data_IF_995040375709
#
_entry.id   IF_995040375709
#
_cell.length_a   1.000
_cell.length_b   1.000
_cell.length_c   1.000
_cell.angle_alpha   90.00
_cell.angle_beta   90.00
_cell.angle_gamma   90.00
#
_symmetry.space_group_name_H-M   'P 1'
#
loop_
_entity.id
_entity.type
_entity.pdbx_description
1 polymer ?
#
# COMPACT_ATOMS: atom_id res chain seq x y z
N UNK A 1 4.14 -17.19 -4.73
CA UNK A 1 3.25 -16.14 -3.93
C UNK A 1 2.99 -14.91 -5.39
N UNK A 2 2.30 -14.97 -6.36
CA UNK A 2 2.13 -13.98 -7.20
C UNK A 2 1.56 -12.23 -6.82
N UNK A 3 3.23 -11.61 -6.88
CA UNK A 3 2.71 -10.19 -6.89
C UNK A 3 2.27 -9.32 -7.85
N UNK A 4 1.12 -9.98 -8.32
CA UNK A 4 0.87 -9.03 -9.30
C UNK A 4 0.25 -7.95 -8.91
N UNK A 5 0.64 -6.59 -9.77
CA UNK A 5 -0.70 -5.52 -9.54
C UNK A 5 -1.88 -5.90 -9.91
N UNK A 6 -2.88 -4.90 -8.48
CA UNK A 6 -4.17 -4.68 -8.55
C UNK A 6 -4.82 -6.28 -9.18
N UNK A 7 -5.59 -7.00 -8.69
CA UNK A 7 -6.52 -7.52 -8.75
C UNK A 7 -8.28 -7.11 -8.83
N UNK A 8 -8.49 -6.07 -10.79
CA UNK A 8 -9.86 -5.49 -10.41
C UNK A 8 -10.82 -5.97 -9.60
N UNK A 9 -11.06 -7.53 -9.28
CA UNK A 9 -12.35 -8.04 -9.40
C UNK A 9 -12.81 -8.84 -7.78
N UNK A 10 -11.68 -8.05 -6.90
CA UNK A 10 -11.98 -8.23 -5.29
C UNK A 10 -11.94 -7.07 -4.96
N UNK A 11 -13.44 -7.36 -4.13
CA UNK A 11 -13.91 -6.47 -3.50
C UNK A 11 -12.95 -5.99 -2.20
N UNK A 12 -13.00 -4.55 -2.20
CA UNK A 12 -12.09 -4.19 -0.78
C UNK A 12 -12.66 -5.20 0.41
N UNK A 13 -12.43 -5.87 1.29
CA UNK A 13 -13.04 -6.14 2.97
C UNK A 13 -12.72 -5.80 3.55
N UNK A 14 -13.31 -5.40 4.28
CA UNK A 14 -12.98 -4.68 5.77
C UNK A 14 -11.52 -5.66 6.54
N UNK A 15 -10.78 -5.11 6.63
CA UNK A 15 -9.37 -5.56 7.56
C UNK A 15 -9.80 -4.40 8.72
N UNK A 16 -10.00 -5.39 9.74
CA UNK A 16 -10.26 -4.40 11.08
C UNK A 16 -9.27 -3.54 10.86
N UNK A 17 -9.07 -2.47 11.01
CA UNK A 17 -8.41 -0.99 11.65
C UNK A 17 -7.07 -1.59 12.63
N UNK A 18 -7.17 -2.50 13.63
CA UNK A 18 -5.89 -2.75 14.31
C UNK A 18 -5.46 -3.85 13.85
N UNK A 19 -6.17 -4.53 12.97
CA UNK A 19 -5.19 -5.19 11.77
C UNK A 19 -3.90 -4.67 10.81
N UNK A 20 -4.42 -3.52 10.36
CA UNK A 20 -4.03 -2.80 9.31
C UNK A 20 -2.27 -2.21 10.10
N UNK A 21 -3.25 -1.93 11.50
CA UNK A 21 -2.31 -0.83 12.31
C UNK A 21 -0.88 -2.27 12.87
N UNK A 22 -1.24 -3.28 13.56
CA UNK A 22 -0.19 -4.39 13.97
C UNK A 22 0.70 -5.16 12.68
N UNK A 23 -0.07 -5.81 11.72
CA UNK A 23 0.92 -5.88 10.75
C UNK A 23 1.34 -4.94 9.76
N UNK A 24 1.00 -3.74 9.51
CA UNK A 24 1.72 -2.41 9.39
C UNK A 24 2.86 -2.22 10.07
N UNK A 25 2.44 -1.95 11.12
CA UNK A 25 4.05 -1.73 12.02
C UNK A 25 4.53 -2.72 11.95
N UNK A 26 4.47 -3.94 12.20
CA UNK A 26 5.56 -5.29 12.26
C UNK A 26 6.05 -5.28 10.60
N UNK A 27 5.61 -4.76 9.63
CA UNK A 27 6.25 -4.83 8.52
C UNK A 27 6.63 -3.70 8.07
N UNK A 28 6.81 -2.81 8.41
CA UNK A 28 7.57 -1.52 8.77
C UNK A 28 8.76 -1.21 9.06
N UNK A 29 8.51 -1.81 10.45
CA UNK A 29 9.79 -2.28 11.39
C UNK A 29 10.83 -3.55 10.52
N UNK A 30 10.29 -4.82 9.77
CA UNK A 30 11.37 -5.66 9.37
C UNK A 30 11.80 -4.73 7.75
N UNK A 31 11.12 -4.02 7.39
CA UNK A 31 11.40 -2.58 6.19
C UNK A 31 12.81 -1.91 6.65
N UNK A 32 12.64 -1.36 7.60
CA UNK A 32 13.87 -0.61 8.34
C UNK A 32 14.90 -1.52 8.45
N UNK A 33 14.50 -2.49 9.14
CA UNK A 33 15.61 -3.51 9.48
C UNK A 33 16.69 -3.83 7.94
N UNK A 34 16.06 -4.13 7.03
CA UNK A 34 16.27 -5.05 5.38
C UNK A 34 16.98 -3.42 5.19
N UNK A 35 16.46 -2.18 5.19
CA UNK A 35 17.02 -1.15 4.73
C UNK A 35 18.47 -0.60 5.75
N UNK A 36 18.09 -1.03 6.35
CA UNK A 36 19.31 -0.59 7.61
C UNK A 36 20.73 -2.11 6.92
N UNK A 37 20.40 -2.74 7.11
CA UNK A 37 21.45 -3.90 6.90
C UNK A 37 21.97 -3.11 5.22
N UNK A 38 21.04 -2.78 4.61
CA UNK A 38 21.15 -2.78 3.08
C UNK A 38 22.46 -1.36 3.10
N UNK A 39 22.06 -0.21 3.80
CA UNK A 39 23.22 0.85 4.10
C UNK A 39 24.20 -0.02 4.75
N UNK A 40 24.16 -0.22 5.71
CA UNK A 40 25.56 -1.50 6.03
C UNK A 40 26.49 -1.88 5.34
N UNK A 41 25.94 -2.37 4.39
CA UNK A 41 26.96 -3.47 3.43
C UNK A 41 27.25 -2.06 2.28
N UNK A 42 26.13 -0.97 1.79
CA UNK A 42 26.43 -0.04 1.01
C UNK A 42 27.64 0.53 1.71
N UNK A 43 28.23 0.99 2.78
CA UNK A 43 28.76 2.18 3.81
C UNK A 43 30.14 1.21 3.40
N UNK A 44 30.06 -0.08 4.07
CA UNK A 44 31.07 -0.82 4.16
C UNK A 44 32.38 -0.69 2.68
N UNK A 45 31.39 -0.76 1.94
CA UNK A 45 31.99 -0.53 -0.13
C UNK A 45 32.48 0.73 -0.26
N UNK A 46 31.48 1.97 -0.12
CA UNK A 46 32.07 3.24 -0.21
C UNK A 46 32.45 3.99 0.54
N UNK A 47 33.16 3.94 2.35
CA UNK A 47 32.70 3.77 2.83
C UNK A 47 32.50 5.67 3.23
N UNK A 48 31.10 5.69 2.82
CA UNK A 48 30.54 6.23 3.19
C UNK A 48 29.58 6.62 4.98
N UNK A 49 29.75 7.37 5.74
CA UNK A 49 29.88 7.69 6.73
C UNK A 49 28.08 7.45 6.90
N UNK A 50 27.92 7.71 8.30
CA UNK A 50 26.01 7.39 8.79
C UNK A 50 25.69 8.91 8.66
N UNK A 51 24.19 8.64 8.17
CA UNK A 51 23.92 10.05 7.91
C UNK A 51 22.77 9.99 9.54
N UNK A 52 23.12 10.93 10.11
CA UNK A 52 22.26 11.45 11.82
C UNK A 52 21.11 12.68 11.08
N UNK A 53 20.85 12.47 10.24
CA UNK A 53 19.71 13.73 9.70
C UNK A 53 18.08 12.94 10.21
N UNK A 54 18.20 11.60 10.50
CA UNK A 54 16.56 11.24 11.63
C UNK A 54 16.43 11.24 12.70
N UNK A 55 18.22 11.58 13.42
CA UNK A 55 18.63 11.87 14.56
C UNK A 55 17.93 13.22 14.76
N UNK A 56 18.83 14.22 14.24
CA UNK A 56 18.44 15.74 14.03
C UNK A 56 17.03 16.27 13.97
N UNK A 57 16.59 15.00 13.36
CA UNK A 57 14.81 15.55 13.22
C UNK A 57 14.11 15.38 14.15
N UNK A 58 14.24 14.01 14.97
CA UNK A 58 13.88 13.80 15.87
C UNK A 58 14.18 14.37 17.34
N UNK A 59 15.23 14.78 17.31
CA UNK A 59 15.87 15.97 18.50
C UNK A 59 14.97 17.18 18.33
N UNK A 60 14.60 17.72 17.28
CA UNK A 60 13.87 18.74 16.89
C UNK A 60 12.35 18.75 17.15
N UNK A 61 11.79 17.15 17.02
CA UNK A 61 10.52 17.17 17.53
C UNK A 61 10.38 17.29 18.90
N UNK A 62 11.34 16.78 19.19
CA UNK A 62 10.79 16.40 20.58
C UNK A 62 11.33 17.56 21.37
N UNK A 63 11.93 18.72 21.00
CA UNK A 63 12.56 19.59 21.71
C UNK A 63 13.58 19.29 22.23
N UNK A 64 14.05 18.46 22.03
CA UNK A 64 15.12 18.01 23.50
C UNK A 64 16.61 19.09 22.90
N UNK A 65 17.39 18.83 23.89
CA UNK A 65 19.07 19.78 24.18
C UNK A 65 20.06 18.57 22.40
N UNK A 66 20.34 19.76 22.17
CA UNK A 66 21.51 19.58 20.75
C UNK A 66 22.65 18.79 21.51
N UNK A 67 22.90 17.67 21.19
CA UNK A 67 23.81 16.73 21.44
C UNK A 67 25.50 16.45 20.30
N UNK A 68 26.48 16.39 20.43
CA UNK A 68 26.80 16.10 19.19
C UNK A 68 26.53 14.37 18.85
N UNK A 69 26.50 14.03 17.65
CA UNK A 69 26.27 12.87 16.36
C UNK A 69 26.66 11.75 17.28
N UNK A 70 27.96 11.40 17.48
CA UNK A 70 28.34 10.28 18.67
C UNK A 70 27.42 9.83 19.78
N UNK A 71 26.37 10.78 20.19
CA UNK A 71 25.67 10.44 21.39
C UNK A 71 23.73 10.26 20.86
N UNK A 72 23.86 10.57 19.31
CA UNK A 72 22.13 10.54 18.74
C UNK A 72 22.05 9.32 18.01
N UNK A 73 22.47 8.07 18.04
CA UNK A 73 22.43 7.01 17.56
C UNK A 73 21.17 6.63 18.41
N UNK A 74 20.73 6.30 19.42
CA UNK A 74 19.00 6.12 20.02
C UNK A 74 18.22 6.96 19.14
N UNK A 75 18.48 8.46 19.17
CA UNK A 75 17.46 9.04 18.15
C UNK A 75 17.53 8.37 17.00
N UNK A 76 18.43 8.47 16.43
CA UNK A 76 18.65 7.89 15.11
C UNK A 76 17.77 6.57 14.48
N UNK A 77 18.00 5.59 15.71
CA UNK A 77 17.16 4.24 15.10
C UNK A 77 15.59 4.48 15.35
N UNK A 78 15.34 5.24 16.56
CA UNK A 78 14.18 5.06 17.17
C UNK A 78 13.32 6.25 16.04
N UNK A 79 13.79 7.25 15.62
CA UNK A 79 13.52 7.94 14.11
C UNK A 79 13.17 7.11 12.95
N UNK A 80 13.96 6.22 12.78
CA UNK A 80 14.27 5.12 11.29
C UNK A 80 13.03 4.44 11.54
N UNK A 81 13.29 3.78 12.55
CA UNK A 81 12.06 2.40 13.39
C UNK A 81 10.64 3.23 13.47
N UNK A 82 10.42 4.10 14.32
CA UNK A 82 9.07 4.52 14.32
C UNK A 82 8.70 5.28 13.04
N UNK A 83 9.70 6.34 11.93
CA UNK A 83 8.87 6.47 10.90
C UNK A 83 8.41 5.04 9.81
N UNK A 84 9.41 3.85 10.29
CA UNK A 84 9.22 3.05 9.14
C UNK A 84 8.01 2.22 10.05
N UNK A 85 7.24 1.75 11.16
CA UNK A 85 5.84 1.66 11.37
C UNK A 85 5.41 2.51 10.56
N UNK A 86 5.41 3.77 11.12
CA UNK A 86 4.17 4.43 10.70
C UNK A 86 4.10 4.37 9.33
N UNK A 87 5.02 4.61 8.44
CA UNK A 87 4.98 4.12 7.04
C UNK A 87 4.10 2.67 6.46
N UNK A 88 4.58 1.44 6.94
CA UNK A 88 4.20 0.66 7.40
C UNK A 88 2.80 0.34 7.71
N UNK A 89 1.75 1.17 8.07
CA UNK A 89 0.80 1.06 8.30
C UNK A 89 0.11 1.46 7.08
N UNK A 90 0.36 2.34 6.54
CA UNK A 90 0.10 2.86 5.16
C UNK A 90 0.24 1.97 3.82
N UNK A 91 0.92 1.55 3.86
CA UNK A 91 1.50 0.11 3.04
C UNK A 91 0.65 -0.69 3.54
N UNK A 92 -0.04 -1.25 4.65
CA UNK A 92 -0.87 -2.21 5.18
C UNK A 92 -2.40 -1.49 4.44
N UNK A 93 -2.55 -0.43 4.49
CA UNK A 93 -3.67 -0.28 4.07
C UNK A 93 -4.15 -0.33 2.35
N UNK A 94 -3.12 0.36 1.72
CA UNK A 94 -3.01 0.02 0.41
C UNK A 94 -3.30 -1.07 0.06
N UNK A 95 -2.85 -2.63 0.71
CA UNK A 95 -2.38 -3.95 0.66
C UNK A 95 -3.96 -4.87 0.58
N UNK A 96 -4.41 -4.54 2.08
CA UNK A 96 -5.43 -4.61 2.52
C UNK A 96 -6.71 -4.16 1.19
N UNK A 97 -6.51 -2.62 0.40
CA UNK A 97 -7.64 -2.16 -0.20
C UNK A 97 -7.52 -3.04 -1.66
N UNK A 98 -6.40 -3.85 -1.96
CA UNK A 98 -6.04 -4.18 -3.36
C UNK A 98 -4.95 -3.65 -3.85
N UNK A 99 -4.78 -2.42 -3.29
CA UNK A 99 -3.22 -1.77 -3.87
C UNK A 99 -2.05 -2.77 -3.58
N UNK A 100 -1.50 -3.41 -4.19
CA UNK A 100 -0.67 -4.57 -4.27
C UNK A 100 0.37 -4.29 -5.45
N UNK A 101 1.55 -5.42 -5.13
CA UNK A 101 2.29 -5.56 -6.00
C UNK A 101 3.51 -4.64 -6.29
N UNK A 102 4.84 -4.34 -7.15
CA UNK A 102 5.76 -3.52 -7.79
C UNK A 102 5.34 -2.03 -8.02
N UNK A 103 4.12 -1.90 -8.55
CA UNK A 103 3.67 -0.21 -8.60
C UNK A 103 3.22 0.23 -7.47
N UNK A 104 2.97 -0.48 -6.56
CA UNK A 104 2.40 -0.48 -5.40
C UNK A 104 3.41 -0.01 -4.49
N UNK A 105 4.66 -1.08 -4.70
CA UNK A 105 5.96 -0.42 -4.01
C UNK A 105 6.86 0.96 -4.82
N UNK A 106 6.78 1.42 -5.90
CA UNK A 106 7.38 2.16 -6.18
C UNK A 106 6.54 3.64 -6.22
N UNK A 107 4.99 3.44 -5.87
CA UNK A 107 4.42 4.89 -5.33
C UNK A 107 4.71 5.15 -3.69
N UNK A 108 4.87 3.50 -2.80
CA UNK A 108 5.18 3.30 -1.07
C UNK A 108 6.53 4.04 -1.31
N UNK A 109 7.52 3.97 -2.33
CA UNK A 109 9.16 4.76 -2.28
C UNK A 109 8.93 6.22 -2.11
N UNK A 110 8.00 6.88 -2.81
CA UNK A 110 7.42 8.03 -3.57
C UNK A 110 6.97 8.71 -1.47
N UNK A 111 5.87 7.90 -1.17
CA UNK A 111 5.14 7.80 0.28
C UNK A 111 6.44 8.13 0.92
N UNK A 112 7.18 7.56 1.01
CA UNK A 112 8.14 6.98 2.37
C UNK A 112 9.24 8.68 2.12
N UNK A 113 9.59 8.40 0.98
CA UNK A 113 10.28 9.84 0.70
C UNK A 113 9.91 11.17 1.28
N UNK A 114 8.32 11.33 0.90
CA UNK A 114 7.97 12.56 1.64
C UNK A 114 7.58 12.78 2.99
N UNK A 115 7.13 11.22 3.44
CA UNK A 115 7.23 11.41 4.91
C UNK A 115 8.75 12.27 5.67
N UNK A 116 9.88 11.45 5.07
CA UNK A 116 11.32 12.09 5.47
C UNK A 116 10.93 13.54 5.20
N UNK A 117 11.16 13.76 4.00
CA UNK A 117 11.07 15.43 3.47
C UNK A 117 10.44 16.58 4.20
N UNK A 118 9.02 15.71 4.56
CA UNK A 118 8.03 16.67 5.14
C UNK A 118 8.63 17.13 6.81
N UNK A 119 9.37 15.93 7.33
CA UNK A 119 9.92 15.99 8.77
C UNK A 119 10.55 16.82 8.91
N UNK A 120 11.95 16.59 7.90
CA UNK A 120 13.23 17.42 7.77
C UNK A 120 13.11 18.65 7.48
N UNK A 121 12.08 19.04 6.92
CA UNK A 121 11.90 20.50 6.23
C UNK A 121 11.02 21.34 7.56
N UNK A 122 10.05 20.81 7.62
CA UNK A 122 9.28 21.17 8.97
C UNK A 122 10.21 21.52 10.13
N UNK A 123 11.27 20.89 10.61
CA UNK A 123 12.13 20.61 11.48
C UNK A 123 13.43 21.45 11.28
N UNK A 124 13.43 22.48 10.17
CA UNK A 124 14.67 22.67 9.14
C UNK A 124 15.88 22.22 9.60
N UNK A 125 15.98 20.21 9.61
CA UNK A 125 16.89 20.01 9.54
C UNK A 125 17.89 19.53 7.74
N UNK A 126 16.13 19.68 7.31
CA UNK A 126 16.45 18.98 6.28
C UNK A 126 17.08 19.92 5.08
N UNK A 127 17.39 19.68 3.26
CA UNK A 127 17.95 20.58 2.23
C UNK A 127 16.89 20.13 1.34
N UNK A 128 16.13 21.18 0.94
CA UNK A 128 15.58 20.05 -0.97
C UNK A 128 16.30 19.48 -1.27
N UNK A 129 15.87 17.80 -1.86
CA UNK A 129 16.33 17.19 -2.45
C UNK A 129 17.11 17.39 -3.46
N UNK A 130 16.64 18.09 -4.55
CA UNK A 130 17.52 18.89 -5.65
C UNK A 130 18.88 19.56 -5.53
N UNK A 131 19.40 19.46 -4.17
CA UNK A 131 20.26 20.19 -4.04
C UNK A 131 21.55 19.29 -3.34
N UNK A 132 20.96 18.20 -3.16
CA UNK A 132 21.86 17.30 -2.40
C UNK A 132 22.91 16.55 -3.56
N UNK A 133 24.18 16.17 -3.23
CA UNK A 133 24.76 15.59 -4.13
C UNK A 133 24.23 14.42 -5.29
N UNK A 134 23.99 13.79 -6.08
CA UNK A 134 23.60 12.96 -6.96
C UNK A 134 23.41 11.43 -6.73
N UNK A 135 24.55 11.11 -6.24
CA UNK A 135 25.21 9.77 -5.29
C UNK A 135 24.54 9.51 -4.18
N UNK A 136 23.96 10.96 -3.37
CA UNK A 136 23.15 10.72 -1.83
C UNK A 136 21.79 10.71 -2.65
N UNK A 137 20.76 11.04 -3.44
CA UNK A 137 19.82 10.84 -3.81
C UNK A 137 19.62 9.65 -4.05
N UNK A 138 20.21 9.31 -5.16
CA UNK A 138 20.37 7.66 -5.76
C UNK A 138 20.51 6.92 -4.61
N UNK A 139 21.37 6.63 -3.87
CA UNK A 139 21.18 5.91 -2.18
C UNK A 139 20.11 5.87 -1.66
N UNK A 140 19.75 7.28 -1.44
CA UNK A 140 18.29 7.77 -0.66
C UNK A 140 17.36 6.90 -1.61
N UNK A 141 16.66 6.69 -2.57
CA UNK A 141 16.11 6.27 -3.46
C UNK A 141 16.31 4.85 -3.01
N UNK A 142 17.24 4.29 -3.93
CA UNK A 142 17.55 2.59 -3.22
C UNK A 142 17.09 1.99 -2.28
N UNK A 143 17.52 2.73 -0.97
CA UNK A 143 17.21 1.99 0.12
C UNK A 143 15.71 2.19 0.47
N UNK A 144 15.21 3.63 0.61
CA UNK A 144 13.54 3.38 0.39
C UNK A 144 13.02 2.71 -0.54
N UNK A 145 13.81 2.47 -1.75
CA UNK A 145 13.19 1.40 -2.48
C UNK A 145 13.60 -0.37 -1.83
N UNK A 146 14.39 -0.44 -1.07
CA UNK A 146 14.39 -1.61 -0.29
C UNK A 146 13.34 -1.50 0.85
N UNK A 147 13.02 -0.78 1.66
CA UNK A 147 12.12 -0.91 2.64
C UNK A 147 11.02 -0.81 2.00
N UNK A 148 10.67 -0.09 0.60
CA UNK A 148 9.01 -0.34 0.22
C UNK A 148 9.27 -1.68 -0.60
N UNK A 149 10.21 -2.28 -0.86
CA UNK A 149 9.61 -3.81 -1.25
C UNK A 149 9.82 -5.31 -0.22
N UNK A 150 10.05 -5.19 0.95
CA UNK A 150 9.92 -5.47 1.88
C UNK A 150 8.66 -5.32 3.03
N UNK A 151 8.63 -4.25 3.00
CA UNK A 151 7.32 -4.04 3.86
C UNK A 151 6.02 -3.97 2.87
N UNK A 152 6.11 -3.92 1.23
CA UNK A 152 5.56 -4.29 0.70
C UNK A 152 5.26 -5.76 0.41
N UNK A 153 6.35 -6.63 0.81
CA UNK A 153 6.35 -8.19 0.53
C UNK A 153 5.39 -9.02 1.33
N UNK A 154 5.19 -8.03 3.21
CA UNK A 154 5.35 -8.61 4.34
C UNK A 154 3.36 -8.26 4.35
N UNK A 155 2.90 -7.10 3.53
CA UNK A 155 1.57 -6.67 3.82
C UNK A 155 1.15 -7.56 2.22
N UNK A 156 1.11 -7.84 1.73
CA UNK A 156 0.92 -8.35 0.43
C UNK A 156 0.27 -9.68 0.54
N UNK A 157 1.74 -10.43 1.49
CA UNK A 157 1.53 -11.60 1.99
C UNK A 157 0.55 -11.94 2.55
N UNK A 158 0.40 -11.09 3.53
CA UNK A 158 -0.72 -11.47 5.10
C UNK A 158 -1.96 -10.85 4.00
N UNK A 159 -2.22 -10.16 3.17
CA UNK A 159 -3.66 -9.50 2.94
C UNK A 159 -3.85 -10.28 1.47
N UNK A 160 -3.11 -10.44 1.21
CA UNK A 160 -3.79 -12.08 0.11
C UNK A 160 -4.42 -13.01 0.55
N UNK A 161 -3.42 -13.59 1.60
CA UNK A 161 -3.85 -14.75 1.93
C UNK A 161 -5.37 -14.69 2.90
N UNK A 162 -5.26 -13.57 3.63
CA UNK A 162 -7.20 -13.38 3.67
C UNK A 162 -7.65 -13.02 3.00
N UNK A 163 -7.48 -12.73 1.65
CA UNK A 163 -8.81 -12.43 1.07
C UNK A 163 -9.03 -13.78 0.06
N UNK A 164 -7.91 -15.16 -0.18
CA UNK A 164 -8.40 -16.05 -0.54
C UNK A 164 -8.66 -17.31 0.25
N UNK A 165 -8.80 -16.93 1.98
CA UNK A 165 -8.89 -17.83 2.83
C UNK A 165 -10.81 -18.19 2.66
N UNK A 166 -11.30 -16.84 2.88
CA UNK A 166 -12.79 -17.25 2.58
C UNK A 166 -13.57 -18.23 1.02
N UNK A 167 -12.99 -17.63 -0.06
CA UNK A 167 -13.35 -18.50 -1.17
C UNK A 167 -13.07 -20.33 -1.30
N UNK A 168 -12.27 -20.52 -0.23
CA UNK A 168 -11.97 -21.90 -0.26
C UNK A 168 -13.48 -22.72 0.67
N UNK A 169 -13.89 -21.79 1.51
CA UNK A 169 -14.61 -22.04 2.64
C UNK A 169 -16.27 -21.56 1.74
N UNK A 170 -16.39 -21.17 0.77
CA UNK A 170 -17.44 -20.91 0.40
C UNK A 170 -17.37 -22.42 -0.68
N UNK A 171 -16.20 -22.43 -1.36
CA UNK A 171 -16.48 -23.58 -2.46
C UNK A 171 -16.55 -24.77 -1.89
N UNK A 172 -15.92 -25.08 -0.92
CA UNK A 172 -16.25 -26.68 0.36
C UNK A 172 -18.13 -26.57 0.54
N UNK A 173 -18.69 -24.78 1.02
CA UNK A 173 -19.90 -25.24 1.23
C UNK A 173 -20.50 -25.42 0.17
N UNK A 174 -20.49 -25.14 -0.94
CA UNK A 174 -21.43 -25.29 -2.25
C UNK A 174 -21.22 -27.07 -2.89
N UNK A 175 -19.30 -27.05 -2.48
CA UNK A 175 -18.84 -28.61 -2.44
C UNK A 175 -20.34 -29.71 -2.07
N UNK A 176 -20.14 -29.18 -0.85
CA UNK A 176 -20.98 -30.05 0.08
C UNK A 176 -22.20 -30.21 -0.07
N UNK A 177 -22.74 -28.87 -0.82
CA UNK A 177 -24.19 -29.22 -0.82
C UNK A 177 -24.77 -29.19 -2.24
N UNK A 178 -23.52 -29.67 -3.39
CA UNK A 178 -24.28 -30.59 -4.77
C UNK A 178 -24.58 -32.24 -4.54
N UNK A 179 -25.85 -32.17 -4.51
CA UNK A 179 -26.57 -33.48 -4.25
C UNK A 179 -25.43 -34.63 -5.05
N UNK A 180 -24.88 -35.65 -4.57
CA UNK A 180 -24.67 -36.49 -4.90
C UNK A 180 -25.52 -36.93 -6.08
N UNK A 181 -25.24 -37.40 -7.12
CA UNK A 181 -26.02 -37.61 -8.33
C UNK A 181 -26.35 -39.14 -7.80
N UNK A 182 -27.65 -39.36 -7.69
CA UNK A 182 -28.79 -40.39 -7.18
C UNK A 182 -29.89 -40.17 -7.82
N UNK A 183 -30.09 -41.03 -8.84
CA UNK A 183 -31.08 -41.46 -9.83
C UNK A 183 -32.09 -40.71 -10.36
N UNK A 184 -31.65 -40.27 -11.54
CA UNK A 184 -32.57 -39.59 -12.84
C UNK A 184 -34.15 -40.29 -11.96
N UNK A 185 -35.23 -39.48 -11.71
CA UNK A 185 -36.59 -39.93 -11.58
C UNK A 185 -36.91 -38.94 -12.83
N UNK A 186 -37.21 -39.23 -13.59
CA UNK A 186 -38.16 -38.24 -14.98
C UNK A 186 -39.41 -38.17 -14.76
N UNK A 187 -40.05 -36.66 -13.87
CA UNK A 187 -40.78 -36.05 -13.76
C UNK A 187 -41.26 -35.12 -15.26
N UNK A 188 -42.43 -35.33 -15.53
CA UNK A 188 -42.44 -33.99 -16.87
C UNK A 188 -42.80 -32.87 -16.21
N UNK A 189 -43.46 -31.97 -17.32
CA UNK A 189 -43.55 -30.51 -17.04
C UNK A 189 -45.21 -30.34 -17.12
N UNK A 190 -45.96 -29.46 -15.86
CA UNK A 190 -46.55 -28.45 -16.52
C UNK A 190 -46.67 -27.60 -14.65
N UNK A 191 -47.74 -27.07 -14.94
CA UNK A 191 -48.11 -26.08 -13.56
C UNK A 191 -47.61 -24.62 -13.31
N UNK A 192 -47.12 -23.94 -13.91
CA UNK A 192 -47.55 -22.60 -13.67
C UNK A 192 -48.17 -22.28 -12.31
N UNK A 193 -48.07 -21.36 -11.40
CA UNK A 193 -48.97 -20.46 -10.67
C UNK A 193 -47.72 -19.49 -9.55
N UNK A 194 -47.88 -17.92 -9.70
CA UNK A 194 -48.12 -17.08 -9.07
C UNK A 194 -46.65 -16.42 -8.91
N UNK A 195 -46.16 -15.58 -9.71
CA UNK A 195 -45.14 -14.25 -9.12
C UNK A 195 -45.62 -12.74 -9.39
N UNK A 196 -46.35 -12.69 -8.21
CA UNK A 196 -46.70 -11.38 -8.17
C UNK A 196 -45.88 -10.16 -7.09
N UNK A 197 -45.79 -8.82 -7.14
CA UNK A 197 -45.14 -7.93 -6.14
C UNK A 197 -43.62 -7.51 -6.34
N UNK A 198 -43.12 -6.79 -7.36
CA UNK A 198 -42.60 -5.62 -7.56
C UNK A 198 -41.08 -5.57 -7.18
N UNK A 199 -40.40 -5.28 -8.03
CA UNK A 199 -41.06 -3.62 -9.11
C UNK A 199 -39.71 -3.66 -10.00
N UNK A 200 -39.72 -2.92 -11.34
CA UNK A 200 -39.22 -2.18 -11.99
C UNK A 200 -37.66 -1.66 -11.82
N UNK A 201 -37.13 -1.60 -12.85
CA UNK A 201 -36.23 -0.76 -13.84
C UNK A 201 -35.80 -1.60 -14.53
N UNK A 202 -36.80 -1.17 -16.23
CA UNK A 202 -35.89 -1.50 -16.94
C UNK A 202 -36.32 -0.69 -18.37
N UNK A 203 -35.81 1.07 -18.65
CA UNK A 203 -36.17 0.89 -20.27
C UNK A 203 -34.73 1.60 -20.69
N UNK A 204 -34.14 1.03 -21.22
CA UNK A 204 -33.13 1.34 -22.50
C UNK A 204 -33.75 2.04 -23.68
N UNK A 205 -33.08 3.00 -24.46
CA UNK A 205 -33.27 3.67 -25.97
C UNK A 205 -34.00 4.55 -26.07
N UNK A 206 -34.16 4.79 -27.55
CA UNK A 206 -32.91 5.47 -28.11
C UNK A 206 -33.92 6.64 -29.02
N UNK A 207 -33.48 8.39 -29.48
CA UNK A 207 -33.51 9.04 -30.32
C UNK A 207 -32.04 9.43 -30.67
N UNK A 208 -32.14 9.54 -32.07
CA UNK A 208 -30.68 10.05 -32.85
C UNK A 208 -30.90 11.52 -33.41
N UNK A 209 -29.59 11.93 -33.66
CA UNK A 209 -29.21 12.99 -34.66
C UNK A 209 -30.29 14.44 -34.83
N UNK A 210 -29.64 15.87 -34.86
CA UNK A 210 -29.48 16.38 -36.02
C UNK A 210 -28.39 17.85 -35.02
N UNK A 211 -27.11 18.01 -35.11
CA UNK A 211 -26.20 18.66 -36.68
C UNK A 211 -26.59 20.59 -36.39
N UNK A 212 -25.65 20.61 -36.65
CA UNK A 212 -25.08 22.26 -37.26
C UNK A 212 -24.84 22.91 -36.15
N UNK A 213 -23.34 23.59 -36.09
CA UNK A 213 -22.85 24.70 -35.99
C UNK A 213 -22.91 25.79 -35.33
N UNK A 214 -21.39 26.40 -34.61
CA UNK A 214 -20.21 26.80 -34.71
C UNK A 214 -20.56 28.82 -34.59
N UNK A 215 -20.41 28.95 -33.32
CA UNK A 215 -18.73 29.96 -33.86
C UNK A 215 -18.26 30.50 -32.52
N UNK A 216 -16.49 29.45 -32.10
CA UNK A 216 -15.82 30.91 -32.91
C UNK A 216 -15.36 32.20 -31.35
N UNK A 217 -14.11 32.01 -30.65
CA UNK A 217 -13.43 33.36 -29.72
C UNK A 217 -14.33 34.52 -29.50
N UNK A 218 -13.81 34.59 -28.15
CA UNK A 218 -13.26 36.16 -27.94
C UNK A 218 -12.47 35.93 -26.28
N UNK A 219 -11.90 36.00 -25.74
CA UNK A 219 -10.76 36.93 -25.58
C UNK A 219 -11.00 38.13 -24.57
N UNK A 220 -9.98 37.73 -23.24
CA UNK A 220 -9.49 39.08 -22.28
C UNK A 220 -9.15 37.86 -21.16
#
# INVERSE_FOLDING_TARGET
MSRRTTIPEQPPRPSSLGSCILYGCGAGLLGVAAMTVGEKIEQYFTGRPNSYVPGHTLERLLRLPVRPDSERFGLNMAMHYGQGAAAGIIRAFMSAYGVRGPFADFMFVAIRLMIDQTLENVTGVGALPWTWPINEQVIDIIHKGVFAFVTGYFTDSHYYRAMKAPNVLDEKSKSKLSPRHGNAVHVSPLVSFGNHILGTYRIIEFTRASEYHSHSNFAA
#
